data_IF_326754283625
#
_entry.id   IF_326754283625
#
_cell.length_a   1.000
_cell.length_b   1.000
_cell.length_c   1.000
_cell.angle_alpha   90.00
_cell.angle_beta   90.00
_cell.angle_gamma   90.00
#
_symmetry.space_group_name_H-M   'P 1'
#
loop_
_entity.id
_entity.type
_entity.pdbx_description
1 polymer ?
#
# COMPACT_ATOMS: atom_id res chain seq x y z
N UNK A 1 -19.83 -15.14 -5.24
CA UNK A 1 -18.64 -15.61 -5.87
C UNK A 1 -17.44 -15.14 -4.74
N UNK A 2 -16.98 -15.46 -3.69
CA UNK A 2 -16.66 -15.42 -2.64
C UNK A 2 -14.71 -14.97 -3.50
N UNK A 3 -14.09 -14.31 -3.91
CA UNK A 3 -12.81 -14.06 -3.94
C UNK A 3 -11.85 -14.72 -2.84
N UNK A 4 -11.00 -16.04 -2.86
CA UNK A 4 -10.34 -16.79 -1.71
C UNK A 4 -9.52 -15.39 -0.73
N UNK A 5 -9.86 -14.65 0.39
CA UNK A 5 -8.34 -14.00 0.63
C UNK A 5 -7.15 -14.74 0.29
N UNK A 6 -6.35 -13.66 -0.42
CA UNK A 6 -4.88 -14.16 -0.67
C UNK A 6 -4.31 -14.47 0.40
N UNK A 7 -3.14 -15.76 0.66
CA UNK A 7 -2.46 -16.16 1.62
C UNK A 7 -1.54 -14.45 1.29
N UNK A 8 -1.07 -13.90 2.75
CA UNK A 8 -0.18 -13.06 2.46
C UNK A 8 1.50 -13.45 1.85
N UNK A 9 2.44 -12.90 1.26
CA UNK A 9 3.23 -13.25 0.71
C UNK A 9 4.41 -13.53 2.10
N UNK A 10 5.31 -14.80 1.97
CA UNK A 10 6.12 -14.94 2.75
C UNK A 10 7.25 -13.97 2.75
N UNK A 11 7.26 -12.58 3.23
CA UNK A 11 8.07 -11.67 3.31
C UNK A 11 7.89 -10.84 4.22
N UNK A 12 8.19 -10.23 4.69
CA UNK A 12 8.35 -9.03 5.90
C UNK A 12 7.78 -7.76 4.73
N UNK A 13 7.27 -7.09 4.85
CA UNK A 13 5.97 -6.01 4.45
C UNK A 13 7.30 -4.69 4.64
N UNK A 14 7.21 -4.05 3.70
CA UNK A 14 8.34 -2.75 3.80
C UNK A 14 7.56 -1.51 4.74
N UNK A 15 6.16 -1.90 4.64
CA UNK A 15 5.09 -0.83 5.43
C UNK A 15 4.04 -1.71 5.88
N UNK A 16 3.91 -1.24 7.73
CA UNK A 16 2.84 -1.74 7.59
C UNK A 16 2.16 -0.73 9.04
N UNK A 17 1.00 -0.50 8.57
CA UNK A 17 0.08 0.47 9.04
C UNK A 17 -1.54 0.01 9.74
N UNK A 18 -2.02 0.40 11.11
CA UNK A 18 -3.61 0.72 11.60
C UNK A 18 -4.05 1.74 11.02
N UNK A 19 -5.09 1.47 10.46
CA UNK A 19 -6.00 2.64 9.90
C UNK A 19 -6.46 3.09 10.65
N UNK A 20 -6.85 4.40 10.78
CA UNK A 20 -7.21 5.09 11.87
C UNK A 20 -8.67 5.96 11.05
N UNK A 21 -9.64 6.38 12.06
CA UNK A 21 -10.84 6.91 12.12
C UNK A 21 -10.33 8.06 11.16
N UNK A 22 -9.71 8.70 10.95
CA UNK A 22 -9.05 10.10 10.21
C UNK A 22 -9.00 9.56 8.96
N UNK A 23 -8.34 8.65 8.65
CA UNK A 23 -8.27 8.03 6.94
C UNK A 23 -9.16 7.54 6.51
N UNK A 24 -10.55 7.77 7.21
CA UNK A 24 -11.73 7.37 6.05
C UNK A 24 -12.51 8.22 5.58
N UNK A 25 -13.16 7.62 4.09
CA UNK A 25 -14.12 8.52 3.64
C UNK A 25 -15.35 9.12 3.98
N UNK A 26 -16.40 9.66 3.45
CA UNK A 26 -17.48 10.23 4.29
C UNK A 26 -18.64 8.75 3.99
N UNK A 27 -18.63 7.64 3.49
CA UNK A 27 -19.26 6.36 3.46
C UNK A 27 -18.73 5.15 4.47
N UNK A 28 -17.68 6.07 4.96
CA UNK A 28 -16.90 5.30 6.61
C UNK A 28 -15.85 4.03 6.37
N UNK A 29 -15.24 3.75 5.08
CA UNK A 29 -14.58 3.26 4.40
C UNK A 29 -13.30 3.89 4.37
N UNK A 30 -11.90 3.55 4.42
CA UNK A 30 -10.43 3.79 4.11
C UNK A 30 -10.71 4.40 2.82
N UNK A 31 -10.17 6.06 2.58
CA UNK A 31 -9.95 6.75 1.27
C UNK A 31 -9.23 5.99 0.38
N UNK A 32 -9.53 6.05 -0.36
CA UNK A 32 -8.53 5.42 -1.62
C UNK A 32 -7.10 6.13 -2.19
N UNK A 33 -7.69 7.18 -1.76
CA UNK A 33 -6.09 8.62 -1.92
C UNK A 33 -5.06 8.12 -1.00
N UNK A 34 -6.00 8.03 0.37
CA UNK A 34 -5.08 7.40 1.47
C UNK A 34 -4.18 5.90 0.98
N UNK A 35 -5.00 5.15 0.82
CA UNK A 35 -3.65 3.90 0.68
C UNK A 35 -3.00 4.44 -0.78
N UNK A 36 -3.28 4.88 -1.81
CA UNK A 36 -2.17 5.18 -2.51
C UNK A 36 -1.28 5.90 -2.06
N UNK A 37 -1.28 6.87 -1.40
CA UNK A 37 -0.13 7.79 -0.42
C UNK A 37 0.97 6.63 0.44
N UNK A 38 0.08 5.78 0.83
CA UNK A 38 0.61 4.57 1.60
C UNK A 38 1.69 3.26 0.32
N UNK A 39 0.94 3.35 -0.57
CA UNK A 39 1.65 2.73 -1.27
C UNK A 39 2.80 3.31 -2.14
N UNK A 40 2.80 4.71 -2.62
CA UNK A 40 3.93 5.49 -2.55
C UNK A 40 5.02 5.41 -1.09
N UNK A 41 4.77 5.58 -0.62
CA UNK A 41 5.50 5.54 0.62
C UNK A 41 6.51 4.25 0.86
N UNK A 42 5.52 3.45 0.31
CA UNK A 42 6.27 1.71 0.43
C UNK A 42 7.44 1.76 -0.67
N UNK A 43 6.56 1.96 -2.14
CA UNK A 43 7.47 2.18 -3.04
C UNK A 43 9.00 2.73 -3.10
N UNK A 44 8.44 4.18 -2.29
CA UNK A 44 9.94 4.84 -2.23
C UNK A 44 10.58 4.33 -1.35
N UNK A 45 10.30 3.72 -0.20
CA UNK A 45 11.06 2.93 0.80
C UNK A 45 12.50 2.09 -0.58
N UNK A 46 11.50 1.24 -0.79
CA UNK A 46 12.29 0.06 -1.11
C UNK A 46 13.17 1.03 -2.39
N UNK A 47 12.92 1.47 -3.41
CA UNK A 47 13.07 2.43 -4.23
C UNK A 47 14.78 3.21 -4.38
N UNK A 48 14.49 4.31 -2.42
CA UNK A 48 15.44 4.74 -2.27
C UNK A 48 16.42 3.52 -1.34
N UNK A 49 16.35 2.76 -0.59
CA UNK A 49 17.40 1.75 -0.25
C UNK A 49 17.97 1.35 -2.04
N UNK A 50 17.61 0.92 -2.91
CA UNK A 50 18.25 0.01 -4.13
C UNK A 50 19.00 1.48 -4.73
N UNK A 51 18.62 2.63 -4.41
CA UNK A 51 19.28 3.75 -5.53
C UNK A 51 20.69 4.03 -4.64
N UNK A 52 20.76 3.55 -3.20
CA UNK A 52 21.13 4.69 -2.04
C UNK A 52 21.50 5.87 -2.25
N UNK A 53 20.00 6.53 -2.46
CA UNK A 53 20.10 7.65 -2.97
C UNK A 53 18.53 8.27 -2.84
N UNK A 54 18.37 9.85 -2.92
CA UNK A 54 16.93 10.38 -3.50
C UNK A 54 16.04 9.58 -4.44
N UNK A 55 14.84 9.44 -4.25
CA UNK A 55 13.98 9.30 -5.57
C UNK A 55 13.31 9.69 -5.28
N UNK A 56 12.50 10.01 -6.52
CA UNK A 56 10.68 10.54 -6.87
C UNK A 56 9.90 9.91 -7.76
N UNK A 57 9.02 9.60 -7.10
CA UNK A 57 7.65 8.74 -8.04
C UNK A 57 7.18 9.63 -9.64
N UNK A 58 7.90 8.86 -10.49
CA UNK A 58 7.98 9.29 -11.87
C UNK A 58 6.06 9.37 -12.06
N UNK A 59 5.67 7.76 -12.25
CA UNK A 59 4.53 7.39 -12.29
C UNK A 59 4.06 6.59 -11.83
N UNK A 60 2.60 6.34 -11.45
CA UNK A 60 2.13 4.80 -11.38
C UNK A 60 0.85 4.60 -12.26
N UNK A 61 0.89 3.65 -12.60
CA UNK A 61 0.27 2.89 -13.57
C UNK A 61 -1.26 2.64 -13.24
N UNK A 62 -1.56 2.18 -12.49
CA UNK A 62 -3.09 1.77 -12.20
C UNK A 62 -3.01 1.29 -10.86
N UNK A 63 -4.21 1.22 -9.98
CA UNK A 63 -5.04 0.95 -8.50
C UNK A 63 -5.85 0.36 -9.12
N UNK A 64 -6.11 -1.16 -8.59
CA UNK A 64 -6.77 -1.78 -8.58
C UNK A 64 -8.10 -1.99 -6.86
N UNK A 65 -9.05 -1.53 -6.30
CA UNK A 65 -9.53 -1.63 -5.05
C UNK A 65 -10.35 -2.90 -4.84
N UNK A 66 -9.97 -3.80 -4.69
CA UNK A 66 -10.93 -5.29 -4.77
C UNK A 66 -11.51 -5.09 -3.77
N UNK A 67 -11.66 -4.54 -2.31
CA UNK A 67 -12.44 -4.70 -1.33
C UNK A 67 -11.95 -3.48 -0.43
N UNK A 68 -13.58 -2.62 0.21
CA UNK A 68 -13.43 -1.64 1.00
C UNK A 68 -12.46 -2.03 2.16
N UNK A 69 -11.88 -1.55 3.07
CA UNK A 69 -10.86 -1.54 3.88
C UNK A 69 -11.51 -0.97 5.21
N UNK A 70 -11.84 -1.33 6.30
CA UNK A 70 -12.29 -1.04 8.07
C UNK A 70 -11.64 0.07 8.48
N UNK A 71 -12.18 0.77 9.56
CA UNK A 71 -10.56 1.05 10.64
C UNK A 71 -10.47 0.02 11.61
N UNK A 72 -9.16 0.33 12.24
CA UNK A 72 -8.85 -1.23 12.81
C UNK A 72 -7.90 -1.90 12.21
N UNK A 73 -8.26 -2.01 10.42
CA UNK A 73 -7.68 -2.91 9.77
C UNK A 73 -5.99 -2.49 9.71
N UNK A 74 -4.90 -4.01 9.73
CA UNK A 74 -3.97 -3.23 9.79
C UNK A 74 -3.33 -3.60 7.67
N UNK A 75 -3.62 -2.81 7.44
CA UNK A 75 -2.97 -2.84 6.08
C UNK A 75 -1.19 -3.03 5.82
N UNK A 76 -1.06 -4.37 5.19
CA UNK A 76 0.79 -4.48 5.01
C UNK A 76 0.77 -4.02 3.52
N UNK A 77 2.24 -3.77 3.06
CA UNK A 77 2.75 -3.24 2.29
C UNK A 77 3.97 -3.96 2.24
N UNK A 78 3.72 -4.69 1.00
CA UNK A 78 4.65 -5.61 0.17
C UNK A 78 5.62 -4.87 -0.82
N UNK A 79 6.80 -4.99 -1.41
CA UNK A 79 7.27 -4.49 -2.69
C UNK A 79 8.20 -5.38 -2.90
N UNK A 80 8.49 -5.12 -4.57
CA UNK A 80 9.77 -5.98 -5.35
C UNK A 80 10.27 -5.39 -6.50
N UNK A 81 11.62 -4.67 -6.33
CA UNK A 81 12.51 -4.13 -7.74
C UNK A 81 12.28 -5.17 -8.75
N UNK A 82 11.23 -5.22 -9.76
CA UNK A 82 11.48 -5.68 -10.85
C UNK A 82 13.00 -5.47 -11.60
N UNK A 83 12.81 -4.49 -11.80
CA UNK A 83 13.55 -3.97 -13.11
C UNK A 83 14.75 -3.02 -12.40
N UNK A 84 16.32 -2.58 -13.26
CA UNK A 84 16.76 -0.99 -12.81
C UNK A 84 17.20 -0.94 -14.19
#
# INVERSE_FOLDING_TARGET
MTERIATPPQKTPVLRVMTMPADTNPSGDIFGGWVMAQVDVAGGIAAMQRARGRVATVAVNSFLFKQPISVGDVVSFYVDVVKV
#
